data_IF_097425006673
#
_entry.id   IF_097425006673
#
_cell.length_a   1.000
_cell.length_b   1.000
_cell.length_c   1.000
_cell.angle_alpha   90.00
_cell.angle_beta   90.00
_cell.angle_gamma   90.00
#
_symmetry.space_group_name_H-M   'P 1'
#
loop_
_entity.id
_entity.type
_entity.pdbx_description
1 polymer ?
#
# COMPACT_ATOMS: atom_id res chain seq x y z
N UNK A 1 5.58 -10.87 3.11
CA UNK A 1 4.74 -11.24 2.20
C UNK A 1 5.23 -10.47 1.23
N UNK A 2 6.18 -11.59 0.08
CA UNK A 2 5.78 -11.08 -1.41
C UNK A 2 4.65 -10.24 -2.41
N UNK A 3 5.14 -9.93 -3.12
CA UNK A 3 4.33 -9.38 -4.14
C UNK A 3 3.31 -10.41 -4.69
N UNK A 4 3.19 -9.97 -5.94
CA UNK A 4 2.95 -10.88 -7.06
C UNK A 4 3.47 -10.55 -8.58
N UNK A 5 3.79 -11.37 -9.04
CA UNK A 5 4.22 -11.26 -10.51
C UNK A 5 3.15 -11.49 -11.70
N UNK A 6 3.11 -10.57 -12.80
CA UNK A 6 1.75 -11.13 -13.69
C UNK A 6 2.92 -11.96 -14.54
N UNK A 7 2.13 -12.94 -14.99
CA UNK A 7 2.36 -13.98 -15.83
C UNK A 7 2.14 -13.40 -17.40
N UNK A 8 0.41 -13.62 -17.31
CA UNK A 8 -0.27 -13.80 -18.69
C UNK A 8 -1.58 -12.43 -18.26
N UNK A 9 -1.66 -11.73 -19.04
CA UNK A 9 -3.28 -11.51 -19.15
C UNK A 9 -3.85 -12.15 -20.20
N UNK A 10 -4.97 -12.59 -20.12
CA UNK A 10 -5.55 -13.14 -21.53
C UNK A 10 -7.05 -12.78 -21.55
N UNK A 11 -7.65 -12.56 -22.11
CA UNK A 11 -9.12 -12.32 -22.78
C UNK A 11 -10.00 -13.32 -23.08
N UNK A 12 -11.51 -13.95 -22.64
CA UNK A 12 -12.25 -14.85 -23.32
C UNK A 12 -13.39 -14.03 -23.59
N UNK A 13 -14.00 -14.34 -24.38
CA UNK A 13 -15.53 -13.89 -24.58
C UNK A 13 -16.46 -15.12 -25.12
N UNK A 14 -17.95 -14.90 -24.45
CA UNK A 14 -18.72 -16.22 -24.70
C UNK A 14 -20.07 -15.18 -24.88
N UNK A 15 -21.41 -16.00 -25.38
CA UNK A 15 -22.60 -16.02 -25.72
C UNK A 15 -23.39 -16.08 -24.50
N UNK A 16 -23.97 -15.50 -23.26
CA UNK A 16 -24.91 -15.93 -22.45
C UNK A 16 -26.23 -16.13 -23.32
N UNK A 17 -27.29 -16.63 -22.56
CA UNK A 17 -28.09 -17.49 -23.01
C UNK A 17 -29.35 -16.17 -23.66
N UNK A 18 -29.22 -14.81 -23.27
CA UNK A 18 -30.01 -13.99 -23.55
C UNK A 18 -29.25 -13.43 -25.29
N UNK A 19 -28.08 -14.17 -25.82
CA UNK A 19 -27.44 -13.82 -27.00
C UNK A 19 -26.36 -12.42 -27.06
N UNK A 20 -25.68 -11.92 -25.32
CA UNK A 20 -25.18 -11.17 -25.14
C UNK A 20 -23.54 -11.64 -25.03
N UNK A 21 -22.43 -10.66 -25.54
CA UNK A 21 -21.42 -10.82 -25.77
C UNK A 21 -20.90 -10.22 -23.96
N UNK A 22 -20.43 -11.85 -23.60
CA UNK A 22 -19.66 -11.17 -22.01
C UNK A 22 -18.21 -11.64 -22.33
N UNK A 23 -17.29 -10.47 -22.22
CA UNK A 23 -16.10 -10.38 -22.40
C UNK A 23 -15.34 -10.34 -21.21
N UNK A 24 -14.04 -10.80 -20.95
CA UNK A 24 -13.82 -11.35 -19.30
C UNK A 24 -12.25 -11.44 -19.31
N UNK A 25 -11.30 -10.26 -18.51
CA UNK A 25 -10.15 -10.13 -18.59
C UNK A 25 -9.71 -11.24 -17.61
N UNK A 26 -8.34 -12.46 -17.48
CA UNK A 26 -8.38 -13.33 -17.16
C UNK A 26 -6.87 -12.85 -16.94
N UNK A 27 -6.68 -12.47 -15.68
CA UNK A 27 -5.19 -12.08 -14.88
C UNK A 27 -4.55 -13.35 -13.99
N UNK A 28 -3.66 -13.70 -14.87
CA UNK A 28 -2.87 -14.96 -13.95
C UNK A 28 -1.49 -14.31 -13.37
N UNK A 29 -1.40 -14.62 -12.05
CA UNK A 29 -0.52 -14.20 -11.37
C UNK A 29 0.55 -15.23 -10.74
N UNK A 30 1.75 -15.07 -10.49
CA UNK A 30 2.96 -16.02 -9.67
C UNK A 30 3.06 -15.12 -8.08
N UNK A 31 2.86 -15.74 -7.37
CA UNK A 31 3.42 -15.28 -5.60
C UNK A 31 4.77 -15.00 -5.75
N UNK A 32 5.20 -13.54 -5.92
CA UNK A 32 6.83 -13.06 -5.41
C UNK A 32 6.84 -13.70 -4.01
N UNK A 33 8.34 -14.79 -4.28
CA UNK A 33 8.81 -14.96 -2.63
C UNK A 33 9.56 -14.04 -2.41
N UNK A 34 10.06 -12.90 -3.18
CA UNK A 34 10.75 -11.79 -2.52
C UNK A 34 10.43 -11.15 -1.56
N UNK A 35 11.36 -10.69 -0.37
CA UNK A 35 10.52 -10.02 0.83
C UNK A 35 10.43 -8.47 0.28
N UNK A 36 8.90 -7.97 0.56
CA UNK A 36 8.58 -6.62 0.45
C UNK A 36 9.64 -5.73 0.91
N UNK A 37 10.63 -4.89 -0.21
CA UNK A 37 10.81 -3.91 0.03
C UNK A 37 10.48 -2.62 0.79
N UNK A 38 10.09 -2.68 2.07
CA UNK A 38 9.24 -1.92 3.04
C UNK A 38 10.11 -0.17 2.63
N UNK A 39 11.35 0.07 2.54
CA UNK A 39 12.21 1.49 2.42
C UNK A 39 11.84 2.08 0.87
N UNK A 40 11.37 1.33 -0.04
CA UNK A 40 11.15 2.10 -1.37
C UNK A 40 9.71 2.04 -1.25
N UNK A 41 9.03 2.35 -0.77
CA UNK A 41 7.50 2.87 -0.42
C UNK A 41 7.71 4.52 0.16
N UNK A 42 8.45 4.97 0.82
CA UNK A 42 9.17 6.37 1.39
C UNK A 42 9.36 6.94 -0.47
N UNK A 43 10.17 6.22 -0.53
CA UNK A 43 10.83 7.09 -1.92
C UNK A 43 10.11 7.03 -3.12
N UNK A 44 9.48 5.88 -2.92
CA UNK A 44 7.70 6.60 -4.35
C UNK A 44 6.89 7.46 -3.56
N UNK A 45 6.35 8.05 -2.17
CA UNK A 45 5.89 8.80 -1.94
C UNK A 45 6.44 10.07 -1.86
N UNK A 46 7.77 10.08 -1.46
CA UNK A 46 8.75 11.59 -1.40
C UNK A 46 8.39 11.57 -3.05
N UNK A 47 8.72 10.83 -3.63
CA UNK A 47 8.80 11.00 -5.78
C UNK A 47 7.42 11.77 -5.61
N UNK A 48 6.26 11.42 -5.39
CA UNK A 48 5.10 11.98 -5.54
C UNK A 48 4.65 12.85 -5.26
N UNK A 49 4.74 13.32 -3.70
CA UNK A 49 5.29 14.56 -3.11
C UNK A 49 5.64 15.49 -3.35
N UNK A 50 6.68 15.62 -4.02
CA UNK A 50 7.71 16.49 -4.84
C UNK A 50 6.79 16.60 -5.95
N UNK A 51 6.95 15.81 -6.94
CA UNK A 51 6.05 15.91 -8.37
C UNK A 51 4.76 17.04 -7.67
N UNK A 52 3.86 16.48 -6.84
CA UNK A 52 2.67 17.47 -6.53
C UNK A 52 2.39 18.87 -5.82
N UNK A 53 3.65 18.68 -4.99
CA UNK A 53 4.47 20.35 -4.76
C UNK A 53 4.68 21.21 -5.65
N UNK A 54 5.12 21.32 -6.98
CA UNK A 54 5.45 21.68 -8.21
C UNK A 54 4.34 22.29 -8.79
N UNK A 55 3.02 21.70 -8.03
CA UNK A 55 1.52 21.71 -8.87
C UNK A 55 0.68 22.61 -8.13
N UNK A 56 0.80 22.55 -6.73
CA UNK A 56 0.17 22.45 -5.45
C UNK A 56 0.05 24.16 -5.06
N UNK A 57 -0.69 25.02 -4.36
CA UNK A 57 -0.91 26.21 -4.39
C UNK A 57 -1.96 26.50 -2.33
N UNK A 58 -1.92 27.32 -2.20
CA UNK A 58 -2.46 27.55 -0.92
C UNK A 58 -2.02 26.12 -0.20
N UNK A 59 -2.90 25.98 0.72
CA UNK A 59 -3.00 25.18 2.14
C UNK A 59 -2.59 23.46 1.52
N UNK A 60 -2.96 23.22 0.08
CA UNK A 60 -2.71 21.95 -0.44
C UNK A 60 -1.08 21.84 -0.57
N UNK A 61 -0.44 22.94 -0.61
CA UNK A 61 1.54 23.31 -0.50
C UNK A 61 1.91 23.10 0.82
N UNK A 62 1.36 23.73 2.01
CA UNK A 62 1.59 23.47 3.17
C UNK A 62 1.31 22.35 3.39
N UNK A 63 0.52 21.80 3.27
CA UNK A 63 0.38 20.43 3.73
C UNK A 63 1.23 18.91 3.34
N UNK A 64 1.35 19.02 1.91
CA UNK A 64 2.73 18.41 1.27
C UNK A 64 4.01 18.72 1.57
N UNK A 65 4.04 19.83 2.38
CA UNK A 65 5.61 20.10 3.01
C UNK A 65 5.68 19.96 4.13
N UNK A 66 4.46 19.63 4.83
CA UNK A 66 4.61 19.38 6.54
C UNK A 66 4.45 17.45 6.00
N UNK A 67 3.66 17.28 4.73
CA UNK A 67 3.97 15.23 4.93
C UNK A 67 5.52 15.21 4.54
N UNK A 68 5.95 15.75 3.81
CA UNK A 68 7.44 15.79 3.43
C UNK A 68 8.43 15.69 4.56
N UNK A 69 8.13 16.61 5.21
CA UNK A 69 8.88 16.61 6.56
C UNK A 69 8.55 15.58 7.51
N UNK A 70 7.06 14.77 7.87
CA UNK A 70 7.11 13.98 8.21
C UNK A 70 7.69 12.40 7.65
N UNK A 71 7.55 12.19 6.80
CA UNK A 71 7.99 11.09 6.08
C UNK A 71 8.95 10.07 6.56
N UNK A 72 10.28 10.64 7.40
CA UNK A 72 10.88 9.33 7.95
C UNK A 72 10.36 8.52 9.30
N UNK A 73 9.13 9.85 9.83
CA UNK A 73 8.22 9.01 11.05
C UNK A 73 7.25 8.50 10.55
N UNK A 74 7.11 7.97 9.38
CA UNK A 74 5.73 6.69 8.91
C UNK A 74 7.17 5.10 8.83
N UNK A 75 6.12 4.51 10.28
CA UNK A 75 6.62 3.45 10.34
C UNK A 75 6.06 2.44 9.17
N UNK A 76 6.93 0.93 8.96
CA UNK A 76 6.83 -0.39 8.30
C UNK A 76 5.22 -0.84 9.02
N UNK A 77 4.15 -1.26 7.79
CA UNK A 77 3.02 -1.56 8.79
C UNK A 77 3.30 -3.07 9.43
N UNK A 78 3.21 -3.20 10.82
CA UNK A 78 2.97 -4.26 11.59
C UNK A 78 2.57 -5.32 11.28
N UNK A 79 2.17 -5.96 9.76
CA UNK A 79 1.56 -7.06 8.90
C UNK A 79 3.42 -7.69 8.38
N UNK A 80 4.18 -6.75 8.25
CA UNK A 80 5.75 -6.48 7.60
C UNK A 80 6.22 -6.99 8.78
N UNK A 81 6.32 -6.99 10.05
CA UNK A 81 6.90 -7.69 11.37
C UNK A 81 6.03 -8.09 12.47
N UNK A 82 5.49 -9.94 12.38
CA UNK A 82 4.33 -10.17 13.10
C UNK A 82 4.85 -10.41 14.37
N UNK A 83 6.05 -10.49 14.96
CA UNK A 83 7.07 -10.51 15.88
C UNK A 83 6.68 -9.30 16.95
N UNK A 84 7.10 -8.00 16.24
CA UNK A 84 6.17 -6.26 16.81
C UNK A 84 4.95 -6.62 17.16
N UNK A 85 4.53 -7.03 16.00
CA UNK A 85 2.82 -6.70 16.54
C UNK A 85 2.14 -7.51 17.42
N UNK A 86 2.42 -8.13 17.76
CA UNK A 86 2.14 -9.22 19.24
C UNK A 86 2.40 -8.19 20.15
N UNK A 87 3.87 -7.43 20.48
CA UNK A 87 4.03 -6.70 21.50
C UNK A 87 3.20 -5.14 21.59
N UNK A 88 3.07 -4.59 20.71
CA UNK A 88 2.73 -3.55 20.88
C UNK A 88 1.19 -3.43 20.87
N UNK A 89 0.41 -4.73 20.51
CA UNK A 89 -1.11 -5.12 21.06
C UNK A 89 -0.47 -4.77 22.96
N UNK A 90 0.25 -5.78 23.40
CA UNK A 90 0.50 -5.73 24.61
C UNK A 90 1.15 -4.42 25.44
N UNK A 91 1.95 -3.89 24.40
CA UNK A 91 1.93 -2.51 25.14
C UNK A 91 0.60 -2.04 25.83
N UNK A 92 -0.24 -1.45 24.51
CA UNK A 92 -1.51 -0.60 24.61
C UNK A 92 -2.43 -1.09 25.60
N UNK A 93 -2.05 -2.55 25.71
CA UNK A 93 -3.51 -2.98 26.98
C UNK A 93 -2.47 -2.56 28.28
N UNK A 94 -1.41 -2.70 28.52
CA UNK A 94 -0.64 -2.08 29.47
C UNK A 94 -0.76 -0.54 30.12
N UNK A 95 -1.05 0.16 29.10
CA UNK A 95 -1.14 1.13 29.34
C UNK A 95 -2.31 2.23 29.62
N UNK A 96 -3.70 1.30 29.04
CA UNK A 96 -4.59 1.69 28.99
C UNK A 96 -5.52 1.11 30.84
N UNK A 97 -4.66 0.31 31.20
CA UNK A 97 -4.34 -0.59 32.94
C UNK A 97 -4.03 0.63 34.17
N UNK A 98 -3.29 1.57 33.28
CA UNK A 98 -2.31 2.70 34.12
C UNK A 98 -2.85 3.58 33.78
N UNK A 99 -3.76 3.79 33.73
CA UNK A 99 -4.37 5.18 33.38
C UNK A 99 -6.02 5.69 33.89
N UNK A 100 -6.28 4.85 35.06
CA UNK A 100 -7.50 5.19 35.55
C UNK A 100 -7.36 4.97 37.51
#
# INVERSE_FOLDING_TARGET
>A
MGGFIELHTLERTFTNKFGNAIKEDILIFQKDNQKPQTETAQSVALAHLNQGLSKATGDVKADILDAIKKIELVTPSPIFNPKSATIDAQKKDFKKANSE
#
